data_IF_030944325780
#
_entry.id   IF_030944325780
#
_cell.length_a   1.000
_cell.length_b   1.000
_cell.length_c   1.000
_cell.angle_alpha   90.00
_cell.angle_beta   90.00
_cell.angle_gamma   90.00
#
_symmetry.space_group_name_H-M   'P 1'
#
loop_
_entity.id
_entity.type
_entity.pdbx_description
1 polymer ?
#
# COMPACT_ATOMS: atom_id res chain seq x y z
N UNK A 1 3.00 55.54 -5.95
CA UNK A 1 4.22 54.21 -5.73
C UNK A 1 3.60 52.96 -4.42
N UNK A 2 4.03 51.54 -4.57
CA UNK A 2 3.87 50.54 -3.70
C UNK A 2 2.17 50.20 -3.78
N UNK A 3 2.10 49.31 -4.75
CA UNK A 3 2.76 48.10 -4.30
C UNK A 3 2.33 46.67 -2.67
N UNK A 4 1.40 46.48 -3.63
CA UNK A 4 0.73 45.15 -3.37
C UNK A 4 0.16 44.21 -4.23
N UNK A 5 1.67 43.94 -5.09
CA UNK A 5 1.59 42.47 -5.19
C UNK A 5 0.81 41.54 -5.44
N UNK A 6 -0.54 40.98 -6.08
CA UNK A 6 -0.62 39.88 -6.46
C UNK A 6 -0.94 38.69 -4.97
N UNK A 7 -2.01 38.94 -4.66
CA UNK A 7 -2.99 37.74 -4.07
C UNK A 7 -2.93 36.90 -5.11
N UNK A 8 -1.49 36.08 -5.02
CA UNK A 8 -1.36 34.68 -5.87
C UNK A 8 -2.21 33.84 -5.07
N UNK A 9 -3.69 33.33 -5.70
CA UNK A 9 -4.25 33.06 -5.08
C UNK A 9 -3.66 31.59 -4.88
N UNK A 10 -3.34 30.84 -3.59
CA UNK A 10 -2.65 29.69 -3.49
C UNK A 10 -3.85 28.48 -3.79
N UNK A 11 -3.93 28.26 -4.83
CA UNK A 11 -4.26 26.84 -5.57
C UNK A 11 -5.27 25.67 -4.90
N UNK A 12 -5.07 25.94 -3.43
CA UNK A 12 -4.64 24.93 -2.26
C UNK A 12 -6.17 25.18 -1.44
N UNK A 13 -7.29 26.28 -1.74
CA UNK A 13 -8.32 26.29 -0.92
C UNK A 13 -8.97 25.03 -0.56
N UNK A 14 -8.79 24.16 -0.21
CA UNK A 14 -9.62 23.26 -0.50
C UNK A 14 -8.97 21.95 0.78
N UNK A 15 -7.49 22.17 1.70
CA UNK A 15 -7.22 21.47 2.76
C UNK A 15 -6.89 20.15 1.62
N UNK A 16 -6.52 19.74 0.77
CA UNK A 16 -6.19 18.97 0.81
C UNK A 16 -4.56 18.15 0.80
N UNK A 17 -4.56 17.61 2.20
CA UNK A 17 -3.37 17.02 2.52
C UNK A 17 -3.17 16.13 1.29
N UNK A 18 -2.13 15.86 0.79
CA UNK A 18 -1.54 15.55 -0.24
C UNK A 18 -1.75 13.53 -0.01
N UNK A 19 -1.99 13.02 1.46
CA UNK A 19 -2.32 12.22 2.15
C UNK A 19 -3.78 11.63 1.77
N UNK A 20 -4.98 12.80 1.56
CA UNK A 20 -6.18 12.68 1.55
C UNK A 20 -6.45 12.06 -0.47
N UNK A 21 -5.77 12.78 -1.45
CA UNK A 21 -5.74 13.25 -2.63
C UNK A 21 -5.03 11.65 -3.12
N UNK A 22 -4.39 10.89 -2.22
CA UNK A 22 -3.57 9.35 -2.92
C UNK A 22 -4.62 8.55 -2.79
N UNK A 23 -5.21 8.72 -1.53
CA UNK A 23 -6.20 7.40 -1.23
C UNK A 23 -6.82 6.31 -2.23
N UNK A 24 -7.72 7.00 -3.02
CA UNK A 24 -8.01 6.52 -4.40
C UNK A 24 -7.83 5.65 -5.14
N UNK A 25 -6.74 6.64 -5.21
CA UNK A 25 -5.35 5.94 -6.69
C UNK A 25 -4.81 4.97 -5.93
N UNK A 26 -4.61 4.90 -4.64
CA UNK A 26 -3.46 3.54 -3.90
C UNK A 26 -4.84 2.76 -4.32
N UNK A 27 -5.97 2.85 -3.54
CA UNK A 27 -7.21 1.83 -3.29
C UNK A 27 -7.68 1.45 -5.24
N UNK A 28 -7.36 1.78 -5.94
CA UNK A 28 -7.49 1.64 -7.47
C UNK A 28 -6.78 0.49 -7.98
N UNK A 29 -4.92 1.30 -7.50
CA UNK A 29 -3.99 0.14 -8.23
C UNK A 29 -3.99 -1.17 -7.01
N UNK A 30 -4.25 -1.04 -5.97
CA UNK A 30 -3.99 -2.18 -5.19
C UNK A 30 -5.72 -3.39 -5.62
N UNK A 31 -6.42 -2.60 -6.05
CA UNK A 31 -7.72 -3.52 -7.08
C UNK A 31 -7.01 -4.34 -7.94
N UNK A 32 -6.47 -3.68 -8.56
CA UNK A 32 -5.57 -4.13 -10.22
C UNK A 32 -4.50 -5.18 -9.58
N UNK A 33 -4.14 -4.63 -8.41
CA UNK A 33 -2.80 -6.52 -7.45
C UNK A 33 -3.50 -7.35 -7.31
N UNK A 34 -5.04 -7.01 -6.23
CA UNK A 34 -5.76 -8.33 -6.26
C UNK A 34 -6.10 -9.34 -7.43
N UNK A 35 -6.98 -8.53 -8.30
CA UNK A 35 -7.23 -9.40 -9.68
C UNK A 35 -5.83 -10.11 -10.20
N UNK A 36 -4.67 -9.95 -9.90
CA UNK A 36 -3.42 -10.27 -10.66
C UNK A 36 -3.27 -11.49 -9.36
N UNK A 37 -3.59 -11.15 -8.48
CA UNK A 37 -2.68 -12.07 -7.25
C UNK A 37 -3.82 -13.20 -7.06
N UNK A 38 -5.19 -12.91 -7.57
CA UNK A 38 -6.43 -14.07 -7.39
C UNK A 38 -5.63 -15.11 -8.61
N UNK A 39 -5.79 -14.33 -10.28
CA UNK A 39 -5.17 -15.24 -10.80
C UNK A 39 -4.04 -15.64 -10.83
N UNK A 40 -2.75 -16.19 -10.14
CA UNK A 40 -1.80 -15.91 -10.07
C UNK A 40 -1.54 -17.00 -9.37
N UNK A 41 -2.03 -16.74 -7.96
CA UNK A 41 -2.32 -17.88 -6.93
C UNK A 41 -3.16 -18.57 -6.16
N UNK A 42 -4.62 -17.89 -6.50
CA UNK A 42 -6.10 -18.59 -6.47
C UNK A 42 -6.63 -19.30 -7.22
N UNK A 43 -6.45 -19.02 -8.70
CA UNK A 43 -7.09 -19.44 -9.57
C UNK A 43 -6.13 -20.67 -10.54
N UNK A 44 -4.82 -20.77 -10.36
CA UNK A 44 -4.14 -21.52 -10.74
C UNK A 44 -4.21 -23.26 -10.69
N UNK A 45 -3.93 -24.09 -11.32
CA UNK A 45 -4.57 -25.45 -11.43
C UNK A 45 -3.71 -25.59 -9.99
N UNK A 46 -3.93 -26.98 -9.01
CA UNK A 46 -2.88 -27.30 -8.41
C UNK A 46 -2.86 -28.63 -7.64
N UNK A 47 -3.39 -29.27 -8.96
CA UNK A 47 -3.47 -30.61 -9.27
C UNK A 47 -2.60 -31.57 -8.76
N UNK A 48 -1.36 -31.17 -9.94
CA UNK A 48 -0.14 -31.38 -10.24
C UNK A 48 1.04 -30.62 -9.16
N UNK A 49 1.30 -29.33 -8.93
CA UNK A 49 1.90 -28.63 -8.41
C UNK A 49 1.39 -28.34 -6.92
N UNK A 50 2.85 -28.21 -6.46
CA UNK A 50 3.12 -27.82 -4.96
C UNK A 50 2.43 -25.69 -5.35
N UNK A 51 2.07 -25.46 -4.29
CA UNK A 51 1.80 -24.40 -3.71
C UNK A 51 3.33 -23.34 -4.32
N UNK A 52 4.01 -24.32 -3.58
CA UNK A 52 5.74 -23.58 -3.63
C UNK A 52 6.03 -23.25 -4.99
N UNK A 53 5.91 -24.63 -5.84
CA UNK A 53 6.65 -24.18 -7.30
C UNK A 53 5.92 -23.43 -7.83
N UNK A 54 4.47 -23.18 -7.90
CA UNK A 54 3.89 -21.85 -8.21
C UNK A 54 4.33 -20.87 -8.01
N UNK A 55 4.43 -20.79 -6.56
CA UNK A 55 5.43 -19.56 -6.30
C UNK A 55 6.67 -18.95 -6.77
N UNK A 56 7.40 -20.63 -6.77
CA UNK A 56 8.79 -20.31 -7.47
C UNK A 56 9.23 -19.43 -9.31
N UNK A 57 7.91 -20.52 -9.61
CA UNK A 57 7.90 -19.99 -11.25
C UNK A 57 6.90 -18.57 -11.39
N UNK A 58 6.20 -18.38 -10.97
CA UNK A 58 6.07 -16.88 -10.97
C UNK A 58 7.04 -15.42 -10.24
N UNK A 59 7.55 -16.05 -9.45
CA UNK A 59 8.96 -15.23 -9.16
C UNK A 59 9.88 -14.96 -9.94
N UNK A 60 10.21 -16.42 -10.50
CA UNK A 60 11.47 -16.90 -11.38
C UNK A 60 11.55 -15.58 -12.23
N UNK A 61 10.40 -14.89 -12.99
CA UNK A 61 10.08 -13.87 -13.60
C UNK A 61 10.67 -12.50 -13.17
N UNK A 62 11.58 -11.90 -13.36
CA UNK A 62 11.74 -10.61 -12.38
C UNK A 62 11.06 -9.53 -12.80
N UNK A 63 10.10 -9.05 -13.59
CA UNK A 63 8.97 -8.37 -14.18
C UNK A 63 8.06 -8.66 -13.41
N UNK A 64 7.58 -10.09 -12.87
CA UNK A 64 6.69 -9.95 -11.73
C UNK A 64 7.12 -9.79 -10.89
N UNK A 65 8.23 -10.38 -10.48
CA UNK A 65 9.21 -10.06 -8.79
C UNK A 65 9.32 -8.05 -8.79
N UNK A 66 8.92 -7.50 -9.68
CA UNK A 66 9.03 -6.14 -9.55
C UNK A 66 7.98 -5.34 -9.53
N UNK A 67 6.94 -5.85 -10.35
CA UNK A 67 5.30 -5.38 -10.10
C UNK A 67 4.61 -5.50 -8.49
N UNK A 68 5.53 -7.20 -8.25
CA UNK A 68 4.32 -7.01 -6.85
C UNK A 68 5.01 -6.66 -5.47
N UNK A 69 6.70 -6.01 -5.56
CA UNK A 69 7.44 -5.21 -4.60
C UNK A 69 6.91 -3.62 -4.90
N UNK A 70 6.69 -3.03 -5.86
CA UNK A 70 6.25 -2.19 -6.04
C UNK A 70 4.65 -2.22 -5.40
N UNK A 71 3.70 -3.17 -5.57
CA UNK A 71 2.40 -3.13 -5.31
C UNK A 71 2.75 -3.32 -3.98
N UNK A 72 3.33 -3.65 -3.16
CA UNK A 72 3.55 -4.06 -1.77
C UNK A 72 3.87 -2.60 -1.00
N UNK A 73 4.54 -1.59 -1.83
CA UNK A 73 4.54 -0.64 -1.31
C UNK A 73 3.59 0.62 -1.38
N UNK A 74 2.50 0.14 -2.37
CA UNK A 74 0.96 1.16 -2.37
C UNK A 74 0.16 0.43 -1.73
N UNK A 75 0.73 -0.89 -1.34
CA UNK A 75 -0.52 -1.44 0.01
C UNK A 75 0.12 -1.05 1.16
N UNK A 76 1.11 -0.69 1.74
CA UNK A 76 1.33 -0.93 3.06
C UNK A 76 1.18 1.10 3.26
N UNK A 77 1.03 1.94 2.12
CA UNK A 77 0.54 3.19 2.38
C UNK A 77 -1.01 3.09 2.26
N UNK A 78 -1.57 2.45 1.47
CA UNK A 78 -3.01 2.24 1.59
C UNK A 78 -3.07 1.72 3.31
N UNK A 79 -2.88 0.80 3.71
CA UNK A 79 -3.01 0.02 5.10
C UNK A 79 -2.70 1.47 5.94
N UNK A 80 -1.64 2.03 6.21
CA UNK A 80 -1.28 2.97 7.18
C UNK A 80 -2.63 3.87 6.97
N UNK A 81 -2.84 4.66 6.17
CA UNK A 81 -3.79 5.51 5.96
C UNK A 81 -5.71 5.16 6.13
N UNK A 82 -5.42 3.85 5.75
CA UNK A 82 -7.08 3.19 5.75
C UNK A 82 -6.70 2.70 7.18
N UNK A 83 -6.53 2.33 8.10
CA UNK A 83 -6.22 1.79 9.60
C UNK A 83 -6.35 2.86 10.30
N UNK A 84 -5.06 4.12 9.94
CA UNK A 84 -5.53 5.17 10.43
C UNK A 84 -6.82 6.26 10.74
N UNK A 85 -7.67 6.05 9.33
CA UNK A 85 -9.09 6.66 9.31
C UNK A 85 -9.78 5.46 9.63
N UNK A 86 -9.72 4.57 10.07
CA UNK A 86 -10.69 3.46 10.49
C UNK A 86 -10.53 3.39 12.11
N UNK A 87 -9.37 3.80 12.55
CA UNK A 87 -8.94 4.21 13.89
C UNK A 87 -9.89 5.45 14.42
N UNK A 88 -9.94 6.51 13.42
CA UNK A 88 -10.38 7.61 13.97
C UNK A 88 -11.98 7.58 13.52
N UNK A 89 -12.56 6.81 12.75
CA UNK A 89 -14.14 6.52 12.74
C UNK A 89 -14.97 5.97 13.74
N UNK A 90 -13.82 4.62 14.57
CA UNK A 90 -14.34 3.91 15.38
C UNK A 90 -14.82 4.55 16.56
N UNK A 91 -14.10 6.11 17.26
CA UNK A 91 -14.17 6.97 17.89
C UNK A 91 -12.74 6.45 19.13
N UNK A 92 -12.06 5.73 18.98
CA UNK A 92 -10.83 5.84 19.46
C UNK A 92 -10.27 7.33 19.54
N UNK A 93 -10.71 8.21 19.41
CA UNK A 93 -10.45 9.64 19.98
C UNK A 93 -10.17 10.79 21.08
N UNK A 94 -9.38 9.85 22.17
CA UNK A 94 -8.81 10.39 23.02
C UNK A 94 -7.64 11.36 22.35
N UNK A 95 -7.46 12.60 22.77
CA UNK A 95 -6.40 13.31 22.07
C UNK A 95 -4.99 13.45 22.18
N UNK A 96 -5.02 12.23 24.08
CA UNK A 96 -3.47 11.65 24.35
C UNK A 96 -3.17 10.62 23.54
N UNK A 97 -4.02 9.71 22.79
CA UNK A 97 -3.77 8.14 22.47
C UNK A 97 -3.99 8.38 20.50
N UNK A 98 -3.77 9.94 20.18
CA UNK A 98 -3.55 10.14 18.32
C UNK A 98 -2.52 10.25 17.94
N UNK A 99 -1.40 10.00 19.04
CA UNK A 99 -0.14 9.84 18.73
C UNK A 99 0.78 8.55 18.26
N UNK A 100 -0.18 8.03 19.67
CA UNK A 100 -0.28 6.19 19.14
C UNK A 100 -0.68 5.47 18.47
N UNK A 101 -1.96 6.26 18.18
CA UNK A 101 -2.38 5.66 17.09
C UNK A 101 -1.88 5.04 15.85
N UNK A 102 -1.40 6.23 15.73
CA UNK A 102 -0.67 6.86 14.30
C UNK A 102 0.98 6.03 14.14
N UNK A 103 1.39 5.89 15.03
CA UNK A 103 3.12 4.91 15.52
C UNK A 103 2.40 3.49 15.01
N UNK A 104 1.13 3.06 15.84
CA UNK A 104 0.42 1.50 15.49
C UNK A 104 0.24 1.19 13.95
N UNK A 105 -0.55 2.37 13.18
CA UNK A 105 -1.03 2.35 12.09
C UNK A 105 0.09 2.12 10.98
N UNK A 106 1.27 3.01 11.19
CA UNK A 106 2.46 2.87 10.38
C UNK A 106 3.58 1.66 10.54
N UNK A 107 3.52 0.79 12.05
CA UNK A 107 3.73 0.03 12.48
C UNK A 107 3.41 -1.31 11.59
N UNK A 108 1.89 -1.50 11.34
CA UNK A 108 1.23 -2.63 10.80
C UNK A 108 1.39 -2.23 9.27
N UNK A 109 1.44 -1.26 9.10
CA UNK A 109 1.70 -1.00 7.41
C UNK A 109 2.83 -1.35 7.58
N UNK A 110 3.88 -0.94 7.57
CA UNK A 110 5.21 -1.38 8.00
C UNK A 110 5.54 -3.06 7.75
N UNK A 111 5.04 -3.42 8.57
CA UNK A 111 5.22 -5.12 8.69
C UNK A 111 4.10 -5.87 7.94
N UNK A 112 3.07 -5.33 7.55
CA UNK A 112 2.66 -6.26 6.25
C UNK A 112 3.59 -5.80 5.24
N UNK A 113 4.02 -4.43 4.72
CA UNK A 113 4.48 -4.58 3.55
C UNK A 113 6.00 -5.07 3.59
N UNK A 114 6.92 -5.40 4.48
CA UNK A 114 8.36 -5.73 4.39
C UNK A 114 7.75 -7.47 4.85
N UNK A 115 6.57 -7.62 5.20
CA UNK A 115 6.88 -9.17 5.79
C UNK A 115 5.90 -10.15 4.33
N UNK A 116 5.66 -9.21 3.34
CA UNK A 116 4.65 -9.98 2.28
C UNK A 116 5.61 -9.54 1.13
N UNK A 117 5.94 -8.47 1.47
CA UNK A 117 7.19 -8.35 0.25
C UNK A 117 8.37 -8.77 0.36
N UNK A 118 8.78 -9.08 1.52
CA UNK A 118 10.06 -9.77 1.51
C UNK A 118 9.78 -11.38 0.98
N UNK A 119 9.08 -11.85 0.54
CA UNK A 119 8.87 -13.14 -0.41
C UNK A 119 9.20 -13.31 -1.36
N UNK A 120 9.01 -12.44 -2.20
CA UNK A 120 9.19 -12.05 -3.63
C UNK A 120 10.65 -11.88 -3.66
N UNK A 121 11.33 -11.58 -2.63
CA UNK A 121 12.38 -11.17 -2.52
C UNK A 121 13.37 -12.28 -2.61
N UNK A 122 12.87 -13.01 -1.49
CA UNK A 122 13.57 -13.94 -1.03
C UNK A 122 13.55 -15.57 -1.79
N UNK A 123 12.27 -15.53 -2.64
CA UNK A 123 12.50 -16.17 -4.07
C UNK A 123 13.14 -16.22 -5.40
N UNK A 124 13.23 -14.51 -5.63
CA UNK A 124 14.39 -14.46 -6.44
C UNK A 124 15.75 -14.24 -6.06
N UNK A 125 16.08 -14.41 -4.78
CA UNK A 125 17.33 -14.59 -4.21
C UNK A 125 17.85 -16.24 -4.62
N UNK A 126 16.94 -17.32 -3.89
CA UNK A 126 17.00 -18.60 -3.98
C UNK A 126 16.91 -19.17 -5.69
N UNK A 127 16.00 -18.69 -6.23
CA UNK A 127 15.32 -18.91 -7.73
C UNK A 127 16.82 -18.40 -8.89
#
# INVERSE_FOLDING_TARGET
>A
MRGLKDIKKKKNAGGRTISSSTMPYTGFLILIFIIFHLIDFHFVDKADNSIYQIVLETFSNPGYTIFYILSMVVVATHVDHGFWSLLHTLGITNLECMPVLRVISSAISLFVGIGFGSLPVFITLIS
#
